data_IF_815753551484
#
_entry.id   IF_815753551484
#
_cell.length_a   1.000
_cell.length_b   1.000
_cell.length_c   1.000
_cell.angle_alpha   90.00
_cell.angle_beta   90.00
_cell.angle_gamma   90.00
#
_symmetry.space_group_name_H-M   'P 1'
#
loop_
_entity.id
_entity.type
_entity.pdbx_description
1 polymer ?
#
# COMPACT_ATOMS: atom_id res chain seq x y z
N UNK A 1 -2.22 -20.65 6.20
CA UNK A 1 -2.60 -21.73 5.66
C UNK A 1 -1.66 -22.90 5.36
N UNK A 2 -0.52 -23.04 4.80
CA UNK A 2 0.47 -23.97 4.29
C UNK A 2 0.83 -24.68 6.03
N UNK A 3 1.74 -24.19 6.96
CA UNK A 3 1.82 -24.49 8.08
C UNK A 3 0.96 -25.01 8.94
N UNK A 4 -0.68 -24.45 8.37
CA UNK A 4 -1.69 -25.44 9.29
C UNK A 4 -1.85 -26.82 8.77
N UNK A 5 -1.85 -26.71 7.02
CA UNK A 5 -1.62 -28.26 6.41
C UNK A 5 -2.98 -28.03 5.82
N UNK A 6 -3.57 -27.03 5.32
CA UNK A 6 -4.81 -26.37 4.87
C UNK A 6 -4.59 -26.63 3.35
N UNK A 7 -5.26 -27.38 2.43
CA UNK A 7 -4.91 -27.51 0.79
C UNK A 7 -5.93 -26.86 0.09
N UNK A 8 -5.48 -25.92 -0.63
CA UNK A 8 -6.52 -25.35 -1.63
C UNK A 8 -7.51 -26.72 -2.78
N UNK A 9 -8.38 -26.03 -3.01
CA UNK A 9 -9.80 -26.37 -3.83
C UNK A 9 -9.63 -27.42 -4.92
N UNK A 10 -8.08 -27.44 -5.01
CA UNK A 10 -7.62 -28.09 -6.56
C UNK A 10 -6.47 -29.04 -5.74
N UNK A 11 -6.49 -29.20 -4.17
CA UNK A 11 -5.46 -30.12 -3.72
C UNK A 11 -4.02 -29.91 -3.81
N UNK A 12 -3.85 -28.92 -4.13
CA UNK A 12 -2.44 -28.19 -4.22
C UNK A 12 -1.83 -27.66 -2.67
N UNK A 13 -1.12 -27.87 -2.54
CA UNK A 13 -0.22 -27.68 -1.08
C UNK A 13 0.22 -26.29 -0.97
N UNK A 14 0.79 -25.73 -1.72
CA UNK A 14 1.10 -24.29 -2.34
C UNK A 14 0.16 -23.36 -2.75
N UNK A 15 -0.09 -22.30 -1.27
CA UNK A 15 -1.14 -21.14 -1.40
C UNK A 15 -0.90 -20.24 -2.85
N UNK A 16 -1.52 -19.53 -4.08
CA UNK A 16 -1.05 -18.73 -4.65
C UNK A 16 -1.59 -16.72 -3.90
N UNK A 17 -0.89 -16.47 -3.64
CA UNK A 17 -1.43 -14.94 -3.47
C UNK A 17 -2.25 -14.54 -4.21
N UNK A 18 -2.44 -14.65 -5.30
CA UNK A 18 -3.43 -13.82 -6.54
C UNK A 18 -4.85 -14.78 -6.32
N UNK A 19 -4.68 -15.47 -5.88
CA UNK A 19 -6.30 -16.81 -5.64
C UNK A 19 -6.76 -15.98 -4.53
N UNK A 20 -5.72 -15.95 -3.13
CA UNK A 20 -6.58 -15.51 -1.84
C UNK A 20 -6.75 -13.95 -2.12
N UNK A 21 -6.39 -13.61 -2.73
CA UNK A 21 -7.07 -11.92 -3.24
C UNK A 21 -8.25 -11.96 -3.96
N UNK A 22 -8.04 -12.80 -4.83
CA UNK A 22 -9.52 -12.80 -5.63
C UNK A 22 -10.77 -13.64 -4.71
N UNK A 23 -10.69 -14.40 -3.33
CA UNK A 23 -11.39 -14.53 -2.90
C UNK A 23 -11.58 -13.53 -1.98
N UNK A 24 -10.79 -12.17 -1.55
CA UNK A 24 -10.88 -11.40 -0.20
C UNK A 24 -11.49 -10.09 -1.04
N UNK A 25 -11.43 -10.51 -2.24
CA UNK A 25 -12.44 -9.29 -3.65
C UNK A 25 -13.89 -10.13 -4.12
N UNK A 26 -14.34 -10.99 -3.42
CA UNK A 26 -15.76 -11.97 -4.41
C UNK A 26 -16.83 -11.34 -3.23
N UNK A 27 -17.66 -10.46 -3.90
CA UNK A 27 -18.68 -9.99 -3.58
C UNK A 27 -19.58 -11.17 -3.35
N UNK A 28 -19.68 -12.31 -3.82
CA UNK A 28 -20.39 -13.36 -3.34
C UNK A 28 -20.55 -13.82 -1.53
N UNK A 29 -19.04 -13.12 -1.38
CA UNK A 29 -18.91 -13.96 -0.01
C UNK A 29 -19.78 -12.91 1.35
N UNK A 30 -20.09 -11.76 0.77
CA UNK A 30 -20.83 -10.74 1.31
C UNK A 30 -22.84 -10.55 0.99
N UNK A 31 -23.01 -12.07 0.49
CA UNK A 31 -24.08 -12.13 -0.16
C UNK A 31 -24.56 -11.46 -1.39
N UNK A 32 -23.80 -10.54 -1.72
CA UNK A 32 -24.22 -10.09 -2.95
C UNK A 32 -23.85 -10.39 -4.40
N UNK A 33 -24.37 -10.10 -5.54
CA UNK A 33 -23.71 -10.46 -6.86
C UNK A 33 -24.07 -9.73 -8.05
N UNK A 34 -22.68 -9.70 -9.17
CA UNK A 34 -22.88 -8.96 -9.88
C UNK A 34 -22.84 -10.16 -10.95
N UNK A 35 -24.14 -10.12 -12.12
CA UNK A 35 -24.10 -10.41 -13.05
C UNK A 35 -23.54 -9.90 -14.50
N UNK A 36 -23.71 -10.62 -15.55
CA UNK A 36 -23.12 -10.28 -16.08
C UNK A 36 -21.77 -9.52 -16.10
N UNK A 37 -20.76 -10.28 -15.26
CA UNK A 37 -19.25 -9.52 -15.75
C UNK A 37 -18.60 -9.77 -16.37
N UNK A 38 -18.99 -10.77 -17.85
CA UNK A 38 -18.33 -10.87 -18.77
C UNK A 38 -18.95 -11.17 -19.86
N UNK A 39 -18.66 -11.04 -21.04
CA UNK A 39 -19.65 -11.26 -22.46
C UNK A 39 -19.01 -11.79 -23.38
N UNK A 40 -19.71 -12.36 -24.53
CA UNK A 40 -19.52 -12.71 -25.53
C UNK A 40 -19.23 -12.00 -26.49
N UNK A 41 -17.61 -11.23 -27.14
CA UNK A 41 -16.86 -10.33 -27.71
C UNK A 41 -17.11 -10.84 -29.25
N UNK A 42 -17.25 -11.74 -29.83
CA UNK A 42 -17.39 -12.89 -30.87
C UNK A 42 -17.93 -13.65 -30.55
N UNK A 43 -19.21 -14.01 -31.55
CA UNK A 43 -20.33 -15.00 -31.34
C UNK A 43 -19.67 -16.34 -32.46
N UNK A 44 -18.35 -16.06 -33.32
CA UNK A 44 -18.08 -17.01 -34.17
C UNK A 44 -16.91 -17.76 -33.42
N UNK A 45 -16.11 -16.75 -32.46
CA UNK A 45 -14.62 -17.31 -31.79
C UNK A 45 -15.24 -18.19 -30.54
N UNK A 46 -16.22 -17.80 -29.86
CA UNK A 46 -17.04 -17.60 -28.48
C UNK A 46 -16.06 -17.00 -27.77
N UNK A 47 -15.35 -16.48 -28.05
CA UNK A 47 -14.54 -15.33 -27.04
C UNK A 47 -15.13 -14.54 -25.89
N UNK A 48 -15.02 -15.02 -24.85
CA UNK A 48 -15.24 -14.11 -23.87
C UNK A 48 -14.34 -13.04 -23.11
N UNK A 49 -14.96 -12.03 -23.11
CA UNK A 49 -14.14 -10.39 -22.82
C UNK A 49 -14.81 -10.44 -21.32
N UNK A 50 -14.18 -9.45 -20.43
CA UNK A 50 -14.50 -8.60 -19.35
C UNK A 50 -15.34 -7.68 -19.90
N UNK A 51 -16.88 -7.60 -19.25
CA UNK A 51 -17.65 -6.31 -19.40
C UNK A 51 -16.67 -5.45 -18.84
N UNK A 52 -16.63 -4.05 -19.42
CA UNK A 52 -16.51 -2.99 -18.65
C UNK A 52 -17.08 -1.81 -19.23
N UNK A 53 -18.57 -2.13 -19.64
CA UNK A 53 -19.39 -1.42 -19.99
C UNK A 53 -19.87 -1.30 -21.28
N UNK A 54 -19.51 -2.70 -22.06
CA UNK A 54 -19.84 -2.63 -23.41
C UNK A 54 -21.49 -3.44 -23.33
N UNK A 55 -21.46 -3.96 -22.14
CA UNK A 55 -23.11 -4.04 -21.60
C UNK A 55 -23.49 -3.76 -20.38
N UNK A 56 -24.84 -4.01 -20.27
CA UNK A 56 -25.22 -4.02 -18.86
C UNK A 56 -25.02 -4.78 -17.73
N UNK A 57 -24.22 -4.06 -16.84
CA UNK A 57 -23.88 -5.11 -15.44
C UNK A 57 -25.37 -4.79 -14.37
N UNK A 58 -25.43 -5.45 -13.87
CA UNK A 58 -26.74 -5.92 -12.76
C UNK A 58 -25.97 -6.26 -11.28
N UNK A 59 -26.46 -5.57 -10.36
CA UNK A 59 -25.86 -5.76 -8.87
C UNK A 59 -26.72 -6.27 -8.63
N UNK A 60 -27.02 -7.52 -7.56
CA UNK A 60 -28.08 -8.03 -6.62
C UNK A 60 -27.39 -8.24 -5.47
N UNK A 61 -28.22 -7.05 -4.20
CA UNK A 61 -27.75 -7.27 -2.89
C UNK A 61 -28.31 -8.28 -2.41
N UNK A 62 -27.80 -8.95 -1.28
CA UNK A 62 -28.43 -10.28 -0.23
C UNK A 62 -28.87 -11.03 -1.08
N UNK A 63 -28.57 -11.43 -2.31
CA UNK A 63 -29.14 -12.49 -2.82
C UNK A 63 -29.02 -13.93 -2.34
N UNK A 64 -27.93 -14.35 -1.75
CA UNK A 64 -27.99 -15.96 -0.92
C UNK A 64 -27.02 -15.25 0.71
N UNK A 65 -27.74 -16.01 1.36
CA UNK A 65 -26.89 -16.02 2.42
C UNK A 65 -25.36 -15.37 2.64
N UNK A 66 -24.79 -14.56 3.49
CA UNK A 66 -23.50 -14.25 3.11
C UNK A 66 -22.91 -14.77 4.66
N UNK A 67 -21.40 -15.25 3.65
CA UNK A 67 -20.46 -16.00 4.77
C UNK A 67 -19.64 -15.22 5.53
N UNK A 68 -19.31 -13.68 5.18
CA UNK A 68 -19.04 -12.85 6.19
C UNK A 68 -19.98 -11.66 6.34
N UNK A 69 -20.23 -10.90 7.11
CA UNK A 69 -20.54 -9.81 7.47
C UNK A 69 -20.30 -8.58 6.33
N UNK A 70 -21.21 -7.95 5.88
CA UNK A 70 -20.60 -6.92 4.90
C UNK A 70 -19.88 -5.86 5.59
N UNK A 71 -20.42 -5.12 6.99
CA UNK A 71 -18.76 -4.96 7.64
C UNK A 71 -17.50 -4.99 7.63
N UNK A 72 -17.51 -6.46 7.77
CA UNK A 72 -16.24 -7.31 7.64
C UNK A 72 -15.48 -7.40 6.35
N UNK A 73 -16.42 -7.25 5.53
CA UNK A 73 -16.02 -7.45 3.87
C UNK A 73 -15.22 -6.04 2.97
N UNK A 74 -16.07 -5.06 3.76
CA UNK A 74 -16.19 -3.93 3.48
C UNK A 74 -14.35 -3.22 4.76
N UNK A 75 -14.66 -3.21 5.38
CA UNK A 75 -12.93 -3.48 6.15
C UNK A 75 -12.03 -4.07 5.25
N UNK A 76 -11.82 -5.19 5.20
CA UNK A 76 -10.90 -5.80 3.96
C UNK A 76 -10.63 -4.96 2.91
N UNK A 77 -12.05 -4.86 2.23
CA UNK A 77 -11.58 -4.01 0.80
C UNK A 77 -10.91 -2.20 0.73
N UNK A 78 -11.36 -1.94 2.11
CA UNK A 78 -10.40 -0.54 2.66
C UNK A 78 -8.86 -0.77 3.04
N UNK A 79 -9.00 -2.57 4.05
CA UNK A 79 -7.54 -2.64 4.09
C UNK A 79 -6.53 -2.45 2.84
N UNK A 80 -7.27 -3.76 1.47
CA UNK A 80 -6.29 -3.68 0.76
C UNK A 80 -6.12 -2.43 -0.77
N UNK A 81 -7.19 -1.54 -0.56
CA UNK A 81 -6.87 -0.30 -0.47
C UNK A 81 -5.79 0.54 -0.25
N UNK A 82 -5.81 1.08 1.19
CA UNK A 82 -4.95 1.23 2.18
C UNK A 82 -3.30 0.51 1.52
N UNK A 83 -3.64 -0.83 1.40
CA UNK A 83 -2.03 -1.43 0.50
C UNK A 83 -1.33 -0.78 -0.23
N UNK A 84 -2.44 -1.15 -1.03
CA UNK A 84 -2.89 -0.39 -2.73
C UNK A 84 -2.38 1.10 -2.67
N UNK A 85 -0.97 1.36 -2.27
CA UNK A 85 -1.02 3.22 -2.04
C UNK A 85 -0.79 3.44 -3.84
N UNK A 86 -1.51 4.57 -3.78
CA UNK A 86 -1.76 5.58 -5.26
C UNK A 86 -0.70 6.53 -4.77
N UNK A 87 0.22 6.98 -6.03
CA UNK A 87 0.99 8.24 -5.78
C UNK A 87 0.15 8.80 -7.08
N UNK A 88 -0.43 10.18 -6.44
CA UNK A 88 -0.51 11.28 -7.46
C UNK A 88 0.78 11.65 -8.21
N UNK A 89 -0.35 11.75 -9.52
CA UNK A 89 0.80 12.86 -10.16
C UNK A 89 0.38 13.94 -10.42
N UNK A 90 1.58 15.15 -10.74
CA UNK A 90 1.03 16.50 -10.46
C UNK A 90 -0.13 16.66 -11.24
N UNK A 91 0.11 15.70 -12.64
CA UNK A 91 -1.50 15.90 -13.85
C UNK A 91 -2.43 15.24 -13.43
N UNK A 92 -2.78 15.16 -11.71
CA UNK A 92 -4.49 14.45 -11.51
C UNK A 92 -4.17 13.29 -12.08
N UNK A 93 -3.66 12.79 -12.47
CA UNK A 93 -3.52 11.16 -13.00
C UNK A 93 -3.47 10.18 -11.34
N UNK A 94 -4.21 9.25 -11.12
CA UNK A 94 -4.05 8.40 -10.16
C UNK A 94 -3.41 7.51 -10.73
N UNK A 95 -2.52 7.53 -10.50
CA UNK A 95 -1.47 5.52 -10.81
C UNK A 95 -1.16 5.00 -9.87
N UNK A 96 -1.66 3.55 -9.91
CA UNK A 96 -1.18 2.81 -8.81
C UNK A 96 -0.02 2.24 -8.51
N UNK A 97 0.79 3.05 -7.44
CA UNK A 97 2.39 3.43 -7.40
C UNK A 97 3.02 2.27 -7.83
N UNK A 98 3.95 2.07 -8.40
CA UNK A 98 5.29 0.51 -8.63
C UNK A 98 5.55 0.89 -6.91
N UNK A 99 5.18 0.99 -6.07
CA UNK A 99 5.57 1.26 -4.97
C UNK A 99 5.00 -0.02 -4.22
N UNK A 100 5.80 -1.10 -4.29
CA UNK A 100 5.57 -2.51 -3.52
C UNK A 100 5.48 -2.46 -2.09
N UNK A 101 4.10 -2.44 -1.50
CA UNK A 101 3.92 -2.67 -0.04
C UNK A 101 5.32 -3.50 0.77
N UNK A 102 5.67 -2.74 1.52
CA UNK A 102 6.94 -3.76 2.14
C UNK A 102 6.55 -4.22 3.52
N UNK A 103 6.06 -5.73 3.63
CA UNK A 103 5.82 -5.83 5.02
C UNK A 103 6.68 -5.95 6.10
N UNK A 104 8.00 -5.82 5.22
CA UNK A 104 8.95 -6.34 6.74
C UNK A 104 9.26 -5.37 7.33
N UNK A 105 9.47 -4.04 6.82
CA UNK A 105 9.95 -2.04 7.43
C UNK A 105 8.80 -1.22 6.76
N UNK A 106 8.34 -0.92 7.80
CA UNK A 106 7.24 -0.05 8.23
C UNK A 106 7.24 1.17 7.70
N UNK A 107 8.81 1.59 7.56
CA UNK A 107 9.51 2.97 7.51
C UNK A 107 9.55 2.75 5.85
N UNK A 108 9.64 1.72 5.14
CA UNK A 108 9.49 2.10 3.26
C UNK A 108 8.49 2.32 2.69
N UNK A 109 7.24 1.84 3.68
CA UNK A 109 5.70 2.10 3.27
C UNK A 109 5.72 3.59 3.75
N UNK A 110 6.49 4.71 4.40
CA UNK A 110 6.27 5.87 4.92
C UNK A 110 7.02 6.77 3.98
N UNK A 111 8.57 6.74 4.18
CA UNK A 111 9.80 7.62 3.66
C UNK A 111 8.65 8.22 1.75
N UNK A 112 9.03 8.88 2.04
CA UNK A 112 8.53 9.83 0.41
C UNK A 112 9.46 10.89 0.52
N UNK A 113 10.68 11.36 -0.96
CA UNK A 113 11.18 12.32 -0.97
C UNK A 113 10.17 13.38 -1.51
N UNK A 114 10.63 13.94 -0.64
CA UNK A 114 10.27 15.62 -1.03
C UNK A 114 10.67 16.05 -2.52
N UNK A 115 11.71 16.36 -2.86
CA UNK A 115 12.14 16.92 -4.19
C UNK A 115 11.85 16.02 -5.26
N UNK A 116 11.51 14.58 -5.82
CA UNK A 116 11.46 13.86 -6.57
C UNK A 116 9.93 12.92 -6.11
N UNK A 117 9.70 12.97 -5.21
CA UNK A 117 8.44 12.00 -4.77
C UNK A 117 8.67 10.41 -5.02
N UNK A 118 9.50 9.97 -5.20
CA UNK A 118 10.07 8.53 -5.36
C UNK A 118 10.07 7.67 -3.33
N UNK A 119 10.38 6.86 -3.77
CA UNK A 119 9.94 6.04 -1.86
C UNK A 119 11.71 6.03 -1.60
N UNK A 120 11.44 6.16 -0.51
CA UNK A 120 12.94 5.86 0.21
C UNK A 120 13.78 4.11 0.33
N UNK A 121 14.63 3.56 -0.08
CA UNK A 121 15.03 2.39 0.07
C UNK A 121 15.80 2.23 1.38
N UNK A 122 15.85 1.01 2.27
CA UNK A 122 16.80 0.26 3.34
C UNK A 122 17.96 -0.08 2.35
N UNK A 123 18.79 0.52 3.41
CA UNK A 123 20.29 0.05 3.06
C UNK A 123 20.90 -0.18 4.42
N UNK A 124 21.89 -0.90 4.09
CA UNK A 124 22.92 -1.41 5.30
C UNK A 124 24.27 -0.76 4.74
N UNK A 125 24.65 -0.32 5.63
CA UNK A 125 26.37 0.71 4.74
C UNK A 125 27.17 0.74 6.39
N UNK A 126 28.12 0.31 6.46
CA UNK A 126 29.07 0.08 7.60
C UNK A 126 28.22 -0.28 8.94
N UNK A 127 27.78 -1.08 8.74
CA UNK A 127 26.85 -1.17 10.41
C UNK A 127 25.86 -0.92 10.33
N UNK A 128 25.20 0.49 9.79
CA UNK A 128 24.05 1.30 10.05
C UNK A 128 22.61 0.76 8.92
N UNK A 129 21.76 0.91 9.28
CA UNK A 129 20.57 1.32 8.97
C UNK A 129 20.37 2.04 8.05
N UNK A 130 20.31 2.60 7.12
CA UNK A 130 20.28 3.92 6.57
C UNK A 130 19.15 3.71 5.02
N UNK A 131 18.19 4.99 5.00
CA UNK A 131 17.57 5.17 3.86
C UNK A 131 17.91 5.97 2.86
N UNK A 132 17.68 6.03 2.09
CA UNK A 132 17.91 6.52 0.36
C UNK A 132 16.76 6.93 -0.55
N UNK A 133 16.84 8.24 -0.96
CA UNK A 133 15.66 8.12 -2.21
C UNK A 133 15.97 6.63 -3.39
N UNK A 134 15.35 6.46 -3.46
CA UNK A 134 15.04 5.36 -4.98
C UNK A 134 15.83 5.93 -5.93
N UNK A 135 15.08 7.23 -6.36
CA UNK A 135 15.61 7.67 -7.84
C UNK A 135 16.97 7.79 -7.87
N UNK A 136 17.71 8.52 -6.56
CA UNK A 136 18.83 8.42 -6.64
C UNK A 136 20.11 7.35 -6.34
N UNK A 137 18.93 6.22 -5.73
CA UNK A 137 19.97 5.21 -6.25
C UNK A 137 19.80 4.71 -7.53
N UNK A 138 19.10 4.35 -8.24
CA UNK A 138 18.62 4.16 -9.42
C UNK A 138 19.26 4.98 -10.81
N UNK A 139 19.09 6.24 -10.74
CA UNK A 139 19.46 6.97 -11.70
C UNK A 139 20.68 7.88 -11.43
N UNK A 140 21.31 7.66 -10.24
CA UNK A 140 22.17 8.41 -9.55
C UNK A 140 21.98 10.12 -9.06
N UNK A 141 22.68 10.24 -8.20
CA UNK A 141 22.82 11.84 -7.46
C UNK A 141 21.87 12.81 -7.88
N UNK A 142 22.92 12.98 -9.41
CA UNK A 142 22.16 14.35 -10.43
C UNK A 142 21.02 14.14 -10.68
N UNK A 143 20.37 12.83 -10.66
CA UNK A 143 18.69 13.40 -10.82
C UNK A 143 17.93 13.62 -9.11
N UNK A 144 18.27 13.37 -8.57
CA UNK A 144 18.18 13.90 -7.02
C UNK A 144 19.23 14.36 -6.20
N UNK A 145 19.28 15.69 -6.33
CA UNK A 145 20.69 15.83 -5.63
C UNK A 145 20.78 16.35 -3.90
N UNK A 146 19.50 17.10 -3.81
CA UNK A 146 19.14 17.70 -2.40
C UNK A 146 18.53 16.04 -1.50
N UNK A 147 18.32 15.12 -2.00
CA UNK A 147 17.28 13.97 -1.18
C UNK A 147 18.63 13.61 -0.47
N UNK A 148 18.24 13.39 1.04
CA UNK A 148 20.07 13.38 2.06
C UNK A 148 19.56 11.35 2.32
N UNK A 149 20.52 11.02 2.88
CA UNK A 149 20.86 9.66 3.52
C UNK A 149 19.97 10.05 4.94
N UNK A 150 19.10 9.23 5.36
CA UNK A 150 18.49 9.42 6.75
C UNK A 150 18.88 7.92 7.41
N UNK A 151 19.36 8.01 9.15
CA UNK A 151 19.49 7.30 9.52
C UNK A 151 18.03 6.56 10.17
N UNK A 152 18.01 5.12 10.37
CA UNK A 152 16.93 4.47 10.50
C UNK A 152 16.58 4.44 11.96
N UNK A 153 17.16 4.38 13.01
CA UNK A 153 17.26 4.86 14.64
C UNK A 153 16.87 6.40 14.49
N UNK A 154 17.58 7.46 14.01
CA UNK A 154 17.01 8.84 14.08
C UNK A 154 15.71 9.28 13.90
N UNK A 155 15.15 8.54 12.51
CA UNK A 155 13.57 8.42 11.92
C UNK A 155 12.72 7.86 12.96
N UNK A 156 13.11 7.03 13.80
CA UNK A 156 12.17 6.14 14.22
C UNK A 156 12.31 7.14 15.65
N UNK A 157 13.53 7.98 16.43
CA UNK A 157 13.01 8.70 17.27
C UNK A 157 11.75 9.98 16.60
N UNK A 158 12.33 10.62 15.85
CA UNK A 158 11.82 11.62 15.40
C UNK A 158 10.25 11.18 15.31
N UNK A 159 9.82 10.05 15.06
CA UNK A 159 8.20 9.77 14.71
C UNK A 159 8.11 9.22 15.87
N UNK A 160 8.68 8.82 17.18
CA UNK A 160 8.23 8.39 18.29
C UNK A 160 7.99 9.65 19.12
N UNK A 161 8.55 10.87 18.89
CA UNK A 161 8.30 11.96 19.71
C UNK A 161 7.02 13.21 18.88
N UNK A 162 6.90 12.81 18.10
CA UNK A 162 6.26 13.19 17.12
C UNK A 162 4.50 12.97 17.40
N UNK A 163 4.72 11.12 17.71
CA UNK A 163 3.36 10.20 17.77
C UNK A 163 2.75 9.62 18.59
N UNK A 164 4.23 8.73 19.15
CA UNK A 164 3.92 8.41 20.34
C UNK A 164 3.82 8.75 21.54
N UNK A 165 2.61 8.43 22.28
CA UNK A 165 2.10 9.36 23.69
C UNK A 165 3.06 9.06 24.37
N UNK A 166 4.12 8.00 24.45
CA UNK A 166 5.15 7.48 25.58
C UNK A 166 6.94 8.07 25.19
N UNK A 167 6.64 8.31 23.52
CA UNK A 167 8.35 8.79 23.33
C UNK A 167 9.02 7.33 22.76
N UNK A 168 8.38 5.97 23.32
CA UNK A 168 8.59 4.97 22.41
C UNK A 168 7.87 4.26 20.95
N UNK A 169 8.78 4.20 20.36
CA UNK A 169 8.41 4.13 18.96
C UNK A 169 7.66 2.40 18.44
N UNK A 170 6.51 2.68 18.54
CA UNK A 170 5.47 1.93 18.32
C UNK A 170 5.01 1.63 17.00
N UNK A 171 5.30 0.44 16.03
CA UNK A 171 5.10 0.49 14.86
C UNK A 171 3.48 0.43 14.95
N UNK A 172 2.66 0.29 15.31
CA UNK A 172 1.07 0.17 15.41
C UNK A 172 0.91 1.39 15.50
N UNK A 173 0.84 2.18 16.15
CA UNK A 173 0.80 3.38 16.25
C UNK A 173 1.13 4.21 15.14
N UNK A 174 2.06 4.36 14.62
CA UNK A 174 2.31 5.16 13.39
C UNK A 174 1.92 4.80 12.19
N UNK A 175 2.12 3.21 12.02
CA UNK A 175 0.99 2.73 11.09
C UNK A 175 -0.58 3.19 11.29
N UNK A 176 -0.88 3.62 12.43
CA UNK A 176 -2.49 3.84 12.07
C UNK A 176 -2.71 5.49 12.60
N UNK A 177 -1.55 6.15 12.45
CA UNK A 177 -1.83 7.82 12.53
C UNK A 177 -0.87 8.39 11.47
N UNK A 178 0.34 7.69 11.03
CA UNK A 178 1.03 8.44 9.46
C UNK A 178 0.28 7.82 8.34
N UNK A 179 0.50 9.03 7.51
CA UNK A 179 0.00 8.78 6.08
C UNK A 179 1.60 8.62 5.44
N UNK A 180 2.25 9.59 5.20
CA UNK A 180 3.24 9.62 5.01
C UNK A 180 4.52 10.43 5.63
N UNK A 181 5.51 10.34 5.66
CA UNK A 181 6.70 11.41 5.66
C UNK A 181 7.90 11.66 4.40
N UNK A 182 7.51 12.64 4.23
CA UNK A 182 8.09 13.39 2.79
C UNK A 182 9.51 14.11 3.49
N UNK A 183 10.77 13.78 3.40
CA UNK A 183 12.13 13.65 3.46
C UNK A 183 12.34 15.22 2.75
N UNK A 184 12.66 16.09 2.93
CA UNK A 184 14.14 17.36 2.25
C UNK A 184 15.16 17.90 2.58
N UNK A 185 15.71 18.01 1.94
CA UNK A 185 16.97 18.80 2.01
C UNK A 185 17.70 18.55 3.93
N UNK A 186 17.02 19.91 4.34
CA UNK A 186 16.98 19.97 6.07
C UNK A 186 15.47 20.34 6.69
N UNK A 187 14.65 19.47 6.46
CA UNK A 187 13.19 19.56 6.89
C UNK A 187 12.35 18.08 6.64
N UNK A 188 11.79 17.64 7.18
CA UNK A 188 11.32 16.53 7.67
C UNK A 188 9.53 16.98 7.97
N UNK A 189 8.02 16.45 7.15
CA UNK A 189 7.20 16.83 6.81
C UNK A 189 6.65 15.10 7.23
N UNK A 190 5.76 15.33 8.52
CA UNK A 190 4.82 14.08 8.88
C UNK A 190 3.57 14.55 8.51
N UNK A 191 2.76 13.31 7.61
CA UNK A 191 1.51 13.74 7.44
C UNK A 191 0.83 12.42 7.91
N UNK A 192 -0.03 13.06 8.80
CA UNK A 192 -1.12 11.88 9.73
C UNK A 192 -2.45 11.57 9.55
N UNK A 193 -3.12 10.79 9.16
CA UNK A 193 -4.17 10.33 8.64
C UNK A 193 -5.38 11.20 8.85
N UNK A 194 -5.53 11.97 9.89
CA UNK A 194 -6.42 12.99 10.17
C UNK A 194 -6.26 14.31 9.54
N UNK A 195 -5.36 14.62 8.36
CA UNK A 195 -4.83 15.81 7.69
C UNK A 195 -3.90 16.84 8.48
N UNK A 196 -3.68 16.52 9.52
CA UNK A 196 -2.68 17.20 10.66
C UNK A 196 -1.40 16.81 10.03
N UNK A 197 -0.44 17.79 9.84
CA UNK A 197 1.16 17.93 9.58
C UNK A 197 1.84 18.75 10.41
N UNK A 198 3.08 17.75 11.06
CA UNK A 198 4.67 17.95 11.48
C UNK A 198 5.61 18.20 11.63
N UNK A 199 5.78 19.57 11.10
CA UNK A 199 7.39 19.93 10.27
C UNK A 199 8.47 19.55 11.09
N UNK A 200 9.37 19.01 10.96
CA UNK A 200 10.85 18.69 11.52
C UNK A 200 12.10 19.23 11.47
N UNK A 201 13.26 20.20 11.86
CA UNK A 201 14.15 20.44 11.37
C UNK A 201 15.34 19.35 11.43
N UNK A 202 16.11 18.94 10.25
CA UNK A 202 17.56 18.28 11.15
C UNK A 202 17.69 18.95 11.82
N UNK A 203 18.40 18.26 13.17
CA UNK A 203 19.47 18.74 14.25
C UNK A 203 20.63 18.34 13.39
N UNK A 204 21.17 19.94 13.32
CA UNK A 204 22.65 19.98 12.80
C UNK A 204 23.91 19.26 14.05
N UNK A 205 23.89 18.34 14.09
CA UNK A 205 25.24 18.07 14.91
C UNK A 205 26.59 18.14 14.52
#
# INVERSE_FOLDING_TARGET
>A
MESQGIRTVTGKELWDAKTIQRMLTNEKYKGDTILQKTFTEDFMIGKKSKNIGQRNQYYVKDSHPAIVSAEIFDKVQEEMDKRARFVSKEYGTVETSGIKYNGKYLLGNLLVCGDCGASYRRRTERGKVVWRCATRIEKGKETCPHSPTVDEGWVQGVLSEAICHKGIYDEGIIRNEVDKVQIFDTIILIFRNNGSQKKVLFQDD
#
